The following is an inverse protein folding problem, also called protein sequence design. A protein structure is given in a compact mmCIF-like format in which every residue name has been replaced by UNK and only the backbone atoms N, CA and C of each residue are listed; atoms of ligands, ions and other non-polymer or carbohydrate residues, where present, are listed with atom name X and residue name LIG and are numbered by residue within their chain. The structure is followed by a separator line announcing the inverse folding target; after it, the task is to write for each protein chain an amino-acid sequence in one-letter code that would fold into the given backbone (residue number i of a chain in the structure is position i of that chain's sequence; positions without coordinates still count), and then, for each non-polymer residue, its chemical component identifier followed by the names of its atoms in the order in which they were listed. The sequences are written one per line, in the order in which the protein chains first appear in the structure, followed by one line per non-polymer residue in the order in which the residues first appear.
data_IF_803127589354
#
_entry.id   IF_803127589354
#
_cell.length_a   1.000
_cell.length_b   1.000
_cell.length_c   1.000
_cell.angle_alpha   90.00
_cell.angle_beta   90.00
_cell.angle_gamma   90.00
#
_symmetry.space_group_name_H-M   'P 1'
#
loop_
_entity.id
_entity.type
_entity.pdbx_description
1 polymer ?
#
# COMPACT_ATOMS: atom_id res chain seq x y z
N UNK A 1 15.91 10.72 5.78
CA UNK A 1 15.13 11.10 4.57
C UNK A 1 14.32 9.67 4.08
N UNK A 2 12.62 10.63 4.26
CA UNK A 2 11.81 9.97 4.33
C UNK A 2 11.47 9.56 2.62
N UNK A 3 11.35 8.24 2.28
CA UNK A 3 10.89 7.90 0.48
C UNK A 3 9.63 8.71 0.23
N UNK A 4 9.32 9.12 -1.03
CA UNK A 4 8.24 9.62 -0.88
C UNK A 4 7.16 8.45 -1.50
N UNK A 5 6.07 8.13 -0.48
CA UNK A 5 4.99 6.69 -0.57
C UNK A 5 5.08 6.55 -2.44
N UNK A 6 4.49 5.40 -2.98
CA UNK A 6 4.60 4.72 -4.76
C UNK A 6 3.37 5.72 -5.15
N UNK A 7 2.50 6.09 -4.09
CA UNK A 7 0.78 6.66 -4.56
C UNK A 7 1.55 7.94 -5.00
N UNK A 8 2.45 8.63 -4.82
CA UNK A 8 2.94 9.89 -5.62
C UNK A 8 2.98 10.08 -6.98
N UNK A 9 3.68 8.65 -7.69
CA UNK A 9 3.64 8.64 -9.09
C UNK A 9 2.22 8.28 -9.44
N UNK A 10 1.50 7.61 -9.15
CA UNK A 10 0.72 6.84 -9.48
C UNK A 10 -0.41 8.14 -9.91
N UNK A 11 -1.11 8.74 -9.16
CA UNK A 11 -2.01 10.50 -9.53
C UNK A 11 -1.15 11.51 -10.59
N UNK A 12 0.45 11.38 -10.97
CA UNK A 12 0.74 11.96 -11.99
C UNK A 12 0.79 11.35 -13.06
N UNK A 13 0.25 10.17 -13.31
CA UNK A 13 -0.06 9.08 -14.13
C UNK A 13 -1.06 9.49 -14.69
N UNK A 14 -2.34 9.12 -13.65
CA UNK A 14 -3.83 9.23 -14.29
C UNK A 14 -4.37 10.73 -14.26
N UNK A 15 -3.37 11.51 -13.97
CA UNK A 15 -3.86 12.87 -14.65
C UNK A 15 -3.65 13.74 -15.75
N UNK A 16 -2.55 12.62 -16.45
CA UNK A 16 -1.98 13.33 -17.87
C UNK A 16 -2.75 12.79 -19.07
N UNK A 17 -3.59 12.21 -18.98
CA UNK A 17 -4.71 12.25 -20.60
C UNK A 17 -6.01 12.44 -20.53
N UNK A 18 -6.06 13.95 -20.86
CA UNK A 18 -7.24 14.58 -21.16
C UNK A 18 -6.49 15.03 -22.02
N UNK A 19 -6.70 14.43 -23.56
CA UNK A 19 -6.20 14.87 -24.90
C UNK A 19 -7.92 14.79 -25.65
N UNK A 20 -8.53 16.18 -25.88
CA UNK A 20 -10.05 16.36 -26.57
C UNK A 20 -9.69 15.38 -27.51
N UNK A 21 -11.16 15.25 -27.74
CA UNK A 21 -11.82 14.39 -29.31
C UNK A 21 -12.44 15.24 -29.79
N UNK A 22 -11.87 15.52 -30.84
CA UNK A 22 -12.43 16.51 -32.11
C UNK A 22 -12.68 14.81 -33.14
N UNK A 23 -14.33 15.09 -33.12
CA UNK A 23 -14.93 14.25 -34.16
C UNK A 23 -14.59 14.60 -35.85
N UNK A 24 -14.45 13.69 -36.47
CA UNK A 24 -14.14 13.53 -37.83
C UNK A 24 -14.70 12.03 -38.16
N UNK A 25 -15.82 11.88 -38.68
CA UNK A 25 -16.63 10.82 -39.22
C UNK A 25 -15.61 10.37 -40.36
N UNK A 26 -14.80 9.27 -40.66
CA UNK A 26 -14.31 7.79 -41.19
C UNK A 26 -14.11 6.63 -40.39
N UNK A 27 -14.89 6.35 -40.20
CA UNK A 27 -14.12 4.75 -39.45
C UNK A 27 -13.59 3.78 -40.24
N UNK A 28 -12.46 4.36 -40.17
CA UNK A 28 -12.19 2.22 -40.46
C UNK A 28 -11.89 1.50 -39.33
N UNK A 29 -12.05 0.90 -39.97
CA UNK A 29 -12.30 -0.56 -38.91
C UNK A 29 -11.04 -0.73 -37.64
N UNK A 30 -10.63 0.14 -37.83
CA UNK A 30 -8.92 -0.17 -36.79
C UNK A 30 -9.04 1.34 -35.83
N UNK A 31 -9.56 2.02 -35.89
CA UNK A 31 -10.04 2.89 -35.38
C UNK A 31 -11.15 2.65 -34.27
N UNK A 32 -11.68 1.19 -34.72
CA UNK A 32 -13.56 0.94 -33.63
C UNK A 32 -12.46 -0.12 -32.69
N UNK A 33 -11.36 -1.44 -33.35
CA UNK A 33 -10.85 -1.91 -32.35
C UNK A 33 -9.55 -0.78 -31.29
N UNK A 34 -9.22 0.14 -31.51
CA UNK A 34 -8.09 0.89 -30.76
C UNK A 34 -9.24 1.61 -29.45
N UNK A 35 -9.95 2.06 -29.95
CA UNK A 35 -11.41 2.57 -28.88
C UNK A 35 -11.64 1.54 -27.87
N UNK A 36 -11.71 0.13 -28.17
CA UNK A 36 -11.87 -0.76 -27.61
C UNK A 36 -10.89 -0.87 -26.37
N UNK A 37 -9.56 -1.21 -27.14
CA UNK A 37 -8.22 -1.09 -26.16
C UNK A 37 -8.25 -0.14 -25.51
N UNK A 38 -8.79 1.11 -25.99
CA UNK A 38 -8.91 2.25 -25.00
C UNK A 38 -9.75 2.39 -23.83
N UNK A 39 -10.99 1.98 -24.09
CA UNK A 39 -12.13 1.63 -23.18
C UNK A 39 -11.57 0.45 -22.00
N UNK A 40 -11.24 -0.62 -22.53
CA UNK A 40 -10.42 -1.74 -21.63
C UNK A 40 -9.57 -1.21 -20.82
N UNK A 41 -8.40 -0.40 -21.03
CA UNK A 41 -7.32 0.44 -20.42
C UNK A 41 -8.14 1.30 -19.31
N UNK A 42 -8.83 2.10 -19.65
CA UNK A 42 -9.77 2.88 -18.88
C UNK A 42 -10.56 2.01 -17.69
N UNK A 43 -11.08 1.01 -17.93
CA UNK A 43 -11.94 -0.04 -17.22
C UNK A 43 -10.40 -0.69 -15.62
N UNK A 44 -9.29 -1.04 -16.48
CA UNK A 44 -8.50 -1.76 -15.94
C UNK A 44 -8.08 -0.45 -14.45
N UNK A 45 -7.98 0.88 -15.14
CA UNK A 45 -7.09 1.75 -14.40
C UNK A 45 -8.32 1.97 -13.46
N UNK A 46 -9.36 1.79 -13.60
CA UNK A 46 -10.59 2.27 -12.46
C UNK A 46 -10.51 1.20 -11.14
N UNK A 47 -10.29 -0.03 -11.92
CA UNK A 47 -10.09 -1.36 -11.20
C UNK A 47 -9.34 -1.49 -9.86
N UNK A 48 -7.67 -0.76 -10.74
CA UNK A 48 -7.00 -0.82 -10.11
C UNK A 48 -7.06 0.02 -8.76
N UNK A 49 -7.43 1.52 -9.16
CA UNK A 49 -7.96 2.63 -7.89
C UNK A 49 -8.61 1.82 -7.43
N UNK A 50 -9.69 1.45 -7.66
CA UNK A 50 -10.50 1.17 -6.56
C UNK A 50 -9.64 -0.20 -5.67
N UNK A 51 -8.89 -1.70 -6.01
CA UNK A 51 -7.89 -1.98 -5.40
C UNK A 51 -7.16 -1.24 -4.60
N UNK A 52 -6.64 -0.15 -5.01
CA UNK A 52 -5.90 1.04 -4.07
C UNK A 52 -6.61 1.62 -2.83
N UNK A 53 -7.39 1.82 -3.17
CA UNK A 53 -8.28 2.34 -1.88
C UNK A 53 -8.68 1.61 -0.99
N UNK A 54 -8.76 0.60 -1.50
CA UNK A 54 -9.38 -0.81 -0.44
C UNK A 54 -7.93 -1.38 0.57
N UNK A 55 -6.84 -1.22 -0.08
CA UNK A 55 -5.29 -1.61 0.44
C UNK A 55 -5.25 -0.61 1.20
N UNK A 56 -5.36 0.44 1.29
CA UNK A 56 -5.41 1.87 2.09
C UNK A 56 -6.34 1.93 3.39
N UNK A 57 -7.40 1.48 3.22
CA UNK A 57 -8.36 1.45 4.28
C UNK A 57 -8.05 0.27 5.05
N UNK A 58 -7.80 -0.94 4.53
CA UNK A 58 -7.02 -2.02 5.37
C UNK A 58 -6.16 -1.82 5.96
N UNK A 59 -5.00 -0.89 5.35
CA UNK A 59 -3.59 -0.06 6.35
C UNK A 59 -4.36 0.49 7.30
N UNK A 60 -5.25 1.32 7.15
CA UNK A 60 -5.83 2.17 8.20
C UNK A 60 -6.03 1.24 9.31
N UNK A 61 -7.12 0.46 9.04
CA UNK A 61 -7.78 -0.48 10.05
C UNK A 61 -6.76 -1.24 10.82
N UNK A 62 -5.22 -2.05 10.13
CA UNK A 62 -4.42 -2.70 10.88
C UNK A 62 -3.29 -1.84 11.87
N UNK A 63 -3.42 -0.64 11.42
CA UNK A 63 -2.70 0.79 12.28
C UNK A 63 -3.36 1.07 13.16
N UNK A 64 -4.67 0.80 13.03
CA UNK A 64 -5.40 0.98 14.26
C UNK A 64 -5.74 -0.19 15.39
N UNK A 65 -5.54 -1.08 14.94
CA UNK A 65 -5.32 -2.81 15.84
C UNK A 65 -4.23 -2.30 16.68
N UNK A 66 -2.96 -2.44 15.77
CA UNK A 66 -1.80 -2.11 16.30
C UNK A 66 -1.39 -0.98 17.52
N UNK A 67 -2.06 0.14 17.15
CA UNK A 67 -2.23 1.45 18.65
C UNK A 67 -2.78 0.58 19.90
N UNK A 68 -3.98 0.26 19.61
CA UNK A 68 -4.90 -0.82 20.31
C UNK A 68 -4.03 -1.51 21.55
N UNK A 69 -3.23 -2.34 20.75
CA UNK A 69 -2.64 -3.58 21.28
C UNK A 69 -1.40 -2.76 21.81
N UNK A 70 -0.84 -1.76 21.50
CA UNK A 70 0.28 -0.97 22.20
C UNK A 70 -0.17 -0.45 23.32
N UNK A 71 -1.22 0.43 23.27
CA UNK A 71 -2.13 0.88 24.50
C UNK A 71 -2.38 -0.15 25.79
N UNK A 72 -2.33 -1.52 25.35
CA UNK A 72 -2.78 -1.83 26.33
C UNK A 72 -2.04 -2.72 26.70
N UNK A 73 -0.43 -2.94 26.02
CA UNK A 73 0.64 -3.60 26.89
C UNK A 73 1.16 -2.20 27.56
N UNK A 74 1.27 -0.75 27.49
CA UNK A 74 1.20 0.37 28.36
C UNK A 74 0.95 0.35 29.46
N UNK A 75 -0.51 -0.12 29.39
CA UNK A 75 -1.47 -0.43 30.15
C UNK A 75 -1.00 -1.38 31.46
N UNK A 76 -0.56 -2.21 30.36
CA UNK A 76 0.02 -3.87 31.68
C UNK A 76 1.34 -3.48 32.30
N UNK A 77 2.21 -2.93 31.90
CA UNK A 77 3.51 -2.40 32.32
C UNK A 77 3.26 -1.20 33.77
N UNK A 78 2.04 -1.11 34.04
CA UNK A 78 1.90 -0.03 35.27
C UNK A 78 0.64 -1.25 36.08
N UNK A 79 0.88 -2.28 36.16
CA UNK A 79 0.03 -3.17 36.49
C UNK A 79 0.44 -3.18 38.00
N UNK A 80 -0.01 -2.89 39.12
CA UNK A 80 0.84 -3.13 40.22
C UNK A 80 0.26 -4.71 40.79
N UNK A 81 -0.79 -5.22 40.29
CA UNK A 81 -1.51 -6.13 40.80
C UNK A 81 -0.43 -7.45 41.80
N UNK A 82 0.35 -7.94 41.24
CA UNK A 82 1.23 -8.92 41.60
C UNK A 82 1.78 -8.53 42.41
N UNK A 83 2.19 -7.56 42.18
CA UNK A 83 2.94 -7.16 43.85
C UNK A 83 2.41 -6.99 45.00
N UNK A 84 1.16 -6.23 44.63
CA UNK A 84 0.02 -5.90 45.84
C UNK A 84 -0.01 -7.20 46.37
N UNK A 85 -0.47 -8.54 45.85
CA UNK A 85 -1.04 -9.67 46.32
C UNK A 85 0.62 -10.49 47.02
N UNK A 86 1.08 -10.34 45.94
CA UNK A 86 3.38 -10.32 46.91
C UNK A 86 3.38 -10.00 47.98
N UNK A 87 3.09 -8.55 47.93
CA UNK A 87 3.30 -7.54 49.56
C UNK A 87 2.02 -8.56 50.70
N UNK A 88 1.07 -8.79 50.48
CA UNK A 88 0.28 -9.70 51.33
C UNK A 88 0.16 -10.75 51.87
N UNK A 89 0.91 -11.76 50.47
CA UNK A 89 1.64 -13.12 51.24
C UNK A 89 2.77 -12.83 51.66
N UNK A 90 3.54 -12.18 51.54
CA UNK A 90 5.10 -11.78 52.38
C UNK A 90 4.86 -11.40 53.92
N UNK A 91 3.40 -11.05 54.44
CA UNK A 91 2.90 -10.57 55.74
C UNK A 91 2.23 -11.28 56.32
N UNK A 92 1.23 -12.49 55.18
CA UNK A 92 1.08 -13.35 56.00
C UNK A 92 1.90 -14.85 56.42
N UNK A 93 2.92 -14.66 55.43
CA UNK A 93 4.22 -15.69 55.82
C UNK A 93 5.13 -15.55 56.93
N UNK A 94 5.24 -14.00 57.45
CA UNK A 94 5.62 -13.36 58.54
C UNK A 94 4.50 -14.07 59.84
N UNK A 95 3.07 -14.23 59.64
CA UNK A 95 2.31 -14.10 60.54
C UNK A 95 2.66 -15.74 60.91
N UNK A 96 2.78 -16.75 59.74
CA UNK A 96 2.39 -18.27 59.78
C UNK A 96 3.70 -18.39 60.27
N UNK A 97 4.85 -17.54 60.23
CA UNK A 97 6.39 -17.95 61.03
C UNK A 97 5.86 -18.19 62.48
N UNK A 98 5.32 -16.67 63.07
CA UNK A 98 5.33 -16.99 64.35
C UNK A 98 4.28 -17.54 65.25
N UNK A 99 2.97 -17.96 64.01
CA UNK A 99 2.24 -18.73 64.96
C UNK A 99 2.87 -20.30 64.77
N UNK A 100 4.00 -20.62 64.17
CA UNK A 100 4.69 -21.95 64.65
C UNK A 100 5.65 -22.29 65.27
N UNK A 101 6.10 -20.64 65.83
CA UNK A 101 6.79 -20.28 66.89
C UNK A 101 5.82 -20.45 68.09
N UNK A 102 4.95 -19.91 68.53
CA UNK A 102 4.22 -20.10 69.03
C UNK A 102 3.59 -21.10 69.96
N UNK A 103 3.10 -22.75 68.38
CA UNK A 103 2.56 -23.17 68.93
C UNK A 103 3.70 -24.48 69.53
N UNK A 104 5.54 -24.06 69.43
CA UNK A 104 5.83 -24.87 70.62
C UNK A 104 5.91 -24.00 71.85
N UNK A 105 5.45 -23.25 71.91
CA UNK A 105 5.09 -22.78 73.75
C UNK A 105 3.88 -23.32 74.13
N UNK A 106 4.04 -23.92 75.28
CA UNK A 106 2.74 -24.59 75.97
C UNK A 106 1.74 -23.35 76.26
N UNK A 107 2.08 -22.28 76.46
CA UNK A 107 0.79 -21.09 76.78
C UNK A 107 1.78 -20.06 76.56
N UNK A 108 0.88 -19.12 76.08
CA UNK A 108 1.41 -17.77 75.54
C UNK A 108 0.84 -16.86 76.83
N UNK A 109 1.94 -16.05 77.30
CA UNK A 109 1.51 -14.63 78.23
C UNK A 109 0.45 -13.42 77.42
N UNK A 110 -0.46 -12.90 78.28
CA UNK A 110 -1.70 -12.52 78.28
C UNK A 110 -1.02 -11.74 76.88
N UNK A 111 -0.04 -10.73 76.92
CA UNK A 111 0.01 -9.70 75.85
C UNK A 111 0.31 -10.43 74.70
N UNK A 112 0.86 -11.55 74.34
CA UNK A 112 1.45 -12.49 72.93
C UNK A 112 -0.47 -13.13 72.62
N UNK A 113 -0.79 -13.41 73.34
CA UNK A 113 -1.89 -14.10 73.29
C UNK A 113 -2.86 -13.10 72.64
N UNK A 114 -3.10 -11.59 72.88
CA UNK A 114 -3.80 -10.68 72.31
C UNK A 114 -3.30 -10.46 70.83
N UNK A 115 -1.79 -10.55 70.78
CA UNK A 115 -1.14 -10.16 69.50
C UNK A 115 -1.34 -11.55 68.52
N UNK A 116 -1.49 -12.50 68.96
CA UNK A 116 -1.61 -13.52 68.56
C UNK A 116 -3.43 -13.76 68.11
N UNK A 117 -4.59 -13.12 69.05
CA UNK A 117 -5.61 -13.27 68.18
C UNK A 117 -5.83 -12.16 66.88
N UNK A 118 -4.93 -11.01 67.29
CA UNK A 118 -5.07 -9.82 66.52
C UNK A 118 -4.35 -10.11 64.85
N UNK A 119 -3.40 -10.92 65.25
CA UNK A 119 -3.18 -11.66 63.85
C UNK A 119 -3.36 -12.70 62.73
N UNK A 120 -4.28 -13.27 64.04
CA UNK A 120 -5.14 -14.67 63.40
C UNK A 120 -6.38 -13.59 62.69
N UNK A 121 -6.85 -12.33 62.54
CA UNK A 121 -7.79 -11.78 62.44
C UNK A 121 -7.28 -11.11 61.02
N UNK A 122 -5.90 -10.34 61.44
CA UNK A 122 -5.44 -10.24 60.15
C UNK A 122 -4.48 -11.13 59.27
N UNK A 123 -4.29 -12.21 59.39
CA UNK A 123 -4.09 -13.07 58.24
C UNK A 123 -5.44 -13.61 57.38
N UNK A 124 -6.39 -13.18 57.94
CA UNK A 124 -8.05 -13.40 57.13
C UNK A 124 -8.38 -12.42 56.19
N UNK A 125 -7.67 -11.02 57.13
CA UNK A 125 -8.00 -10.13 55.60
C UNK A 125 -7.14 -9.83 54.62
N UNK A 126 -5.82 -10.19 54.66
CA UNK A 126 -4.90 -10.36 54.09
C UNK A 126 -5.35 -11.22 53.03
N UNK A 127 -5.71 -12.48 53.48
CA UNK A 127 -6.30 -13.25 52.69
C UNK A 127 -7.09 -13.05 51.34
N UNK A 128 -8.47 -12.35 52.34
CA UNK A 128 -9.44 -11.76 51.70
C UNK A 128 -8.64 -10.37 50.63
N UNK A 129 -8.11 -10.05 50.82
CA UNK A 129 -7.39 -9.34 49.79
C UNK A 129 -6.76 -9.44 48.71
N UNK A 130 -6.19 -10.49 49.15
CA UNK A 130 -5.80 -11.23 47.82
C UNK A 130 -6.45 -11.65 47.23
N UNK A 131 -7.51 -12.30 47.42
CA UNK A 131 -8.43 -13.03 46.35
C UNK A 131 -9.17 -11.77 45.62
N UNK A 132 -9.61 -10.50 46.30
CA UNK A 132 -10.08 -9.48 45.97
C UNK A 132 -9.40 -9.05 44.69
N UNK A 133 -8.13 -8.64 45.12
CA UNK A 133 -7.16 -8.50 43.66
C UNK A 133 -7.13 -9.71 42.64
N UNK A 134 -6.72 -11.05 43.28
CA UNK A 134 -6.84 -11.47 41.85
C UNK A 134 -8.55 -11.78 41.08
N UNK A 135 -9.46 -11.60 42.17
CA UNK A 135 -10.88 -12.09 41.11
C UNK A 135 -11.31 -10.37 40.39
N UNK A 136 -11.34 -9.28 40.93
CA UNK A 136 -11.71 -8.02 40.82
C UNK A 136 -10.99 -7.56 39.84
N UNK A 137 -9.46 -7.45 40.00
CA UNK A 137 -8.36 -6.82 38.99
C UNK A 137 -8.08 -8.02 38.05
N UNK A 138 -7.35 -9.30 38.10
CA UNK A 138 -6.24 -9.58 37.47
C UNK A 138 -7.34 -10.46 36.48
N UNK A 139 -8.44 -11.34 36.78
CA UNK A 139 -9.45 -12.28 36.10
C UNK A 139 -10.39 -11.26 35.59
N UNK A 140 -11.01 -10.61 35.93
CA UNK A 140 -11.72 -9.28 35.05
C UNK A 140 -10.61 -8.76 33.87
N UNK A 141 -9.69 -8.11 34.03
CA UNK A 141 -8.92 -7.62 33.23
C UNK A 141 -8.20 -8.85 31.51
N UNK A 142 -7.98 -9.92 32.91
CA UNK A 142 -7.66 -11.08 31.33
C UNK A 142 -8.97 -11.49 30.52
N UNK A 143 -9.89 -11.52 31.18
CA UNK A 143 -11.29 -11.95 30.16
C UNK A 143 -11.65 -10.65 29.29
N UNK A 144 -11.30 -9.89 29.88
CA UNK A 144 -11.44 -8.43 29.22
C UNK A 144 -10.29 -8.29 27.77
N UNK A 145 -9.05 -8.39 28.42
CA UNK A 145 -7.98 -8.87 27.09
C UNK A 145 -8.24 -9.98 26.46
N UNK A 146 -8.77 -11.12 26.73
CA UNK A 146 -9.11 -12.27 25.77
C UNK A 146 -10.07 -11.81 25.18
N UNK A 147 -11.22 -10.88 25.44
CA UNK A 147 -12.27 -10.86 24.78
C UNK A 147 -12.30 -9.93 23.76
N UNK A 148 -11.02 -9.03 23.55
CA UNK A 148 -10.38 -8.04 22.70
C UNK A 148 -9.48 -8.63 21.68
N UNK A 149 -8.67 -9.22 22.23
CA UNK A 149 -7.93 -9.86 21.14
C UNK A 149 -8.68 -11.08 20.25
N UNK A 150 -9.62 -11.89 20.67
CA UNK A 150 -10.57 -12.23 20.07
C UNK A 150 -11.51 -11.60 19.23
N UNK A 151 -11.61 -10.12 19.27
CA UNK A 151 -12.52 -9.52 18.26
C UNK A 151 -11.62 -8.62 17.45
N UNK A 152 -9.96 -8.58 17.57
CA UNK A 152 -8.81 -8.29 16.58
C UNK A 152 -8.67 -9.37 15.74
N UNK A 153 -8.48 -10.42 16.18
CA UNK A 153 -8.09 -11.70 15.94
C UNK A 153 -9.25 -11.56 14.35
N UNK A 154 -10.23 -12.05 15.03
CA UNK A 154 -11.59 -11.46 13.95
C UNK A 154 -11.72 -10.70 12.93
N UNK A 155 -11.38 -9.25 13.21
CA UNK A 155 -10.70 -8.33 11.99
C UNK A 155 -9.55 -8.55 11.49
N UNK A 156 -8.23 -8.80 11.57
CA UNK A 156 -7.15 -9.30 10.67
C UNK A 156 -7.63 -10.40 9.97
N UNK A 157 -8.25 -11.55 10.11
CA UNK A 157 -8.91 -12.41 9.17
C UNK A 157 -9.63 -11.86 8.60
N UNK A 158 -10.04 -11.43 8.54
CA UNK A 158 -11.05 -10.49 7.32
C UNK A 158 -10.18 -9.64 6.64
N UNK A 159 -9.55 -9.08 6.84
CA UNK A 159 -8.25 -8.27 6.57
C UNK A 159 -7.78 -8.97 5.30
N UNK A 160 -7.43 -10.14 6.17
CA UNK A 160 -6.33 -11.01 5.03
C UNK A 160 -7.29 -11.64 3.71
N UNK A 161 -8.95 -12.30 4.15
CA UNK A 161 -9.42 -12.66 3.61
C UNK A 161 -9.40 -11.72 2.09
N UNK A 162 -9.77 -10.17 2.70
CA UNK A 162 -10.15 -9.13 1.49
C UNK A 162 -9.13 -8.84 0.51
N UNK A 163 -7.74 -9.07 1.14
CA UNK A 163 -6.38 -8.57 0.65
C UNK A 163 -6.49 -9.86 0.00
N UNK A 164 -6.37 -11.14 0.29
CA UNK A 164 -6.33 -12.21 -0.90
C UNK A 164 -7.33 -11.95 -2.13
N UNK A 165 -8.32 -11.71 -2.02
CA UNK A 165 -9.16 -11.36 -2.87
C UNK A 165 -8.72 -10.14 -4.05
N UNK A 166 -8.27 -9.02 -3.07
CA UNK A 166 -7.70 -8.18 -4.08
C UNK A 166 -6.46 -8.21 -5.11
N UNK A 167 -6.02 -9.10 -4.30
CA UNK A 167 -4.50 -10.06 -5.22
C UNK A 167 -4.93 -10.92 -6.14
N UNK A 168 -6.36 -11.43 -6.12
CA UNK A 168 -6.83 -12.13 -7.43
C UNK A 168 -7.26 -11.40 -8.38
N UNK A 169 -7.91 -10.03 -8.27
CA UNK A 169 -8.52 -8.77 -8.77
C UNK A 169 -7.61 -8.01 -9.38
N UNK A 170 -6.32 -7.87 -8.34
CA UNK A 170 -5.19 -6.96 -9.52
C UNK A 170 -4.37 -8.03 -10.59
N UNK A 171 -3.85 -9.28 -10.25
CA UNK A 171 -3.87 -10.48 -10.90
C UNK A 171 -4.80 -10.57 -12.40
N UNK A 172 -6.16 -10.54 -12.26
CA UNK A 172 -7.12 -9.96 -13.66
C UNK A 172 -7.00 -8.98 -14.26
N UNK A 173 -6.69 -7.75 -13.48
CA UNK A 173 -6.06 -6.59 -14.16
C UNK A 173 -4.80 -6.40 -14.91
N UNK A 174 -3.98 -7.47 -14.28
CA UNK A 174 -2.24 -7.90 -14.53
C UNK A 174 -2.87 -8.81 -16.12
N UNK A 175 -3.73 -9.46 -16.15
CA UNK A 175 -3.99 -10.28 -17.27
C UNK A 175 -4.35 -9.88 -18.57
N UNK A 176 -5.55 -8.68 -17.96
CA UNK A 176 -6.17 -7.62 -19.23
C UNK A 176 -5.46 -6.80 -19.69
N UNK A 177 -4.57 -5.69 -18.77
CA UNK A 177 -3.13 -5.07 -19.36
C UNK A 177 -2.58 -5.49 -20.71
N UNK A 178 -2.18 -6.76 -20.04
CA UNK A 178 -1.21 -7.80 -21.45
C UNK A 178 -2.04 -8.12 -22.38
N UNK A 179 -3.09 -8.61 -21.91
CA UNK A 179 -4.14 -8.48 -23.38
C UNK A 179 -4.40 -7.46 -24.27
N UNK A 180 -4.58 -6.16 -23.74
CA UNK A 180 -4.62 -4.88 -24.56
C UNK A 180 -3.12 -4.54 -25.13
N UNK A 181 -2.21 -4.49 -24.34
CA UNK A 181 -0.70 -4.93 -24.72
C UNK A 181 -0.55 -5.50 -26.33
N UNK A 182 -0.98 -6.76 -26.01
CA UNK A 182 -1.14 -7.66 -27.12
C UNK A 182 -1.92 -7.05 -28.30
N UNK A 183 -3.13 -6.88 -28.26
CA UNK A 183 -3.89 -6.12 -29.36
C UNK A 183 -3.04 -4.91 -29.78
N UNK A 184 -2.69 -3.71 -28.82
CA UNK A 184 -1.48 -2.58 -29.91
C UNK A 184 -0.46 -3.49 -30.62
N UNK A 185 0.30 -4.34 -29.85
CA UNK A 185 1.50 -4.41 -30.67
C UNK A 185 0.95 -4.88 -31.69
N UNK A 186 -0.08 -6.05 -32.18
CA UNK A 186 0.00 -6.36 -33.50
C UNK A 186 -0.76 -5.42 -33.97
N UNK A 187 -1.75 -4.72 -33.80
CA UNK A 187 -1.84 -3.11 -34.45
C UNK A 187 -0.82 -2.71 -35.18
N UNK A 188 0.12 -2.20 -33.94
CA UNK A 188 1.33 -1.16 -34.36
C UNK A 188 1.99 -2.19 -36.01
N UNK A 189 2.14 -3.34 -35.47
CA UNK A 189 2.78 -4.49 -36.28
C UNK A 189 2.22 -4.61 -38.16
N UNK A 190 0.90 -4.49 -38.17
CA UNK A 190 0.03 -4.38 -39.07
C UNK A 190 -0.05 -3.61 -40.14
N UNK A 191 0.41 -1.98 -39.53
CA UNK A 191 0.42 -0.59 -40.08
C UNK A 191 1.35 -0.46 -41.25
N UNK A 192 2.37 -1.18 -41.23
CA UNK A 192 3.56 -1.08 -42.00
C UNK A 192 2.66 -1.92 -43.47
N UNK A 193 2.10 -3.00 -43.42
CA UNK A 193 1.93 -4.04 -44.38
C UNK A 193 0.98 -3.17 -44.88
N UNK A 194 -0.20 -2.64 -44.52
CA UNK A 194 -1.19 -2.03 -45.24
C UNK A 194 -0.42 -0.61 -45.59
N UNK A 195 0.12 0.12 -45.83
CA UNK A 195 0.69 1.52 -45.99
C UNK A 195 1.21 1.09 -47.72
N UNK A 196 1.74 -0.52 -47.35
CA UNK A 196 2.42 -0.96 -48.82
C UNK A 196 1.47 -1.90 -49.40
N UNK A 197 0.32 -2.26 -49.29
CA UNK A 197 -0.74 -3.00 -49.61
C UNK A 197 -1.36 -1.53 -50.84
N UNK A 198 -1.57 -0.70 -50.25
CA UNK A 198 -2.61 0.57 -50.21
C UNK A 198 -1.44 1.25 -51.80
N UNK A 199 -0.65 1.06 -51.47
CA UNK A 199 0.34 1.64 -52.91
C UNK A 199 0.68 1.13 -54.26
N UNK A 200 -0.16 -0.31 -53.91
CA UNK A 200 -0.11 -1.75 -54.53
C UNK A 200 -1.28 -1.98 -56.06
N UNK A 201 -2.12 -1.38 -55.01
CA UNK A 201 -3.82 -1.52 -55.54
C UNK A 201 -4.07 -0.60 -56.32
N UNK A 202 -3.37 0.92 -56.38
CA UNK A 202 -4.02 2.02 -56.87
C UNK A 202 -2.68 1.97 -58.59
N UNK A 203 -2.12 0.76 -58.71
CA UNK A 203 -1.54 0.68 -59.84
C UNK A 203 -2.17 -0.29 -60.94
N UNK A 204 -3.15 -0.77 -61.25
CA UNK A 204 -3.18 -1.67 -62.11
C UNK A 204 -5.13 -0.56 -62.62
N UNK A 205 -4.54 0.62 -63.27
CA UNK A 205 -5.67 0.71 -64.47
C UNK A 205 -5.70 1.51 -65.70
N UNK A 206 -4.79 1.27 -66.77
CA UNK A 206 -4.28 0.90 -68.15
C UNK A 206 -3.90 2.54 -68.50
N UNK A 207 -3.19 2.63 -69.20
CA UNK A 207 -1.77 3.26 -69.78
C UNK A 207 -1.91 4.62 -70.28
N UNK A 208 -1.57 5.71 -70.02
CA UNK A 208 -1.23 6.76 -70.49
C UNK A 208 -0.36 7.34 -69.64
N UNK A 209 0.79 8.21 -69.84
CA UNK A 209 1.48 9.12 -69.46
C UNK A 209 2.76 8.69 -68.90
N UNK A 210 4.05 8.99 -70.26
CA UNK A 210 5.89 9.06 -69.86
C UNK A 210 5.48 10.68 -69.05
N UNK A 211 4.76 11.54 -68.75
CA UNK A 211 4.55 12.61 -67.89
C UNK A 211 4.51 12.65 -66.32
N UNK A 212 4.03 11.28 -65.96
CA UNK A 212 4.10 10.79 -64.56
C UNK A 212 4.88 10.90 -63.62
N UNK A 213 6.20 10.05 -64.27
CA UNK A 213 7.16 9.23 -63.27
C UNK A 213 8.20 10.40 -63.53
N UNK A 214 8.11 11.91 -63.97
CA UNK A 214 8.82 13.19 -63.75
C UNK A 214 8.34 13.18 -61.86
N UNK A 215 6.95 13.69 -62.30
CA UNK A 215 6.79 14.41 -61.11
C UNK A 215 6.62 13.67 -59.71
N UNK A 216 6.33 12.24 -59.81
CA UNK A 216 6.96 10.96 -58.81
C UNK A 216 8.39 10.94 -58.32
N UNK A 217 9.12 10.84 -59.25
CA UNK A 217 10.76 11.39 -58.87
C UNK A 217 11.15 12.53 -58.34
N UNK A 218 10.54 13.78 -58.88
CA UNK A 218 10.94 15.19 -58.38
C UNK A 218 10.36 14.96 -56.43
N UNK A 219 8.91 14.34 -56.24
CA UNK A 219 8.61 14.22 -55.43
C UNK A 219 8.82 13.10 -54.07
N UNK A 220 9.85 11.78 -55.12
CA UNK A 220 10.73 10.87 -53.68
C UNK A 220 12.07 12.01 -53.84
N UNK A 221 12.46 12.88 -54.15
CA UNK A 221 13.67 13.59 -54.61
C UNK A 221 13.49 14.89 -53.37
N UNK A 222 12.02 14.85 -53.39
CA UNK A 222 11.71 16.36 -52.38
C UNK A 222 11.83 15.82 -50.71
N UNK A 223 11.03 14.62 -50.73
CA UNK A 223 10.72 13.74 -49.76
C UNK A 223 12.16 13.57 -48.94
N UNK A 224 13.16 12.57 -49.80
CA UNK A 224 14.49 12.59 -49.18
C UNK A 224 15.05 13.57 -48.96
N UNK A 225 15.05 14.99 -49.60
CA UNK A 225 15.92 16.11 -49.40
C UNK A 225 14.95 16.48 -47.85
N UNK A 226 13.67 17.01 -47.88
CA UNK A 226 13.25 17.34 -46.81
C UNK A 226 13.74 16.45 -45.33
N UNK A 227 13.65 15.16 -45.59
CA UNK A 227 14.15 14.23 -44.72
C UNK A 227 15.84 14.37 -43.75
N UNK A 228 16.52 14.90 -44.84
CA UNK A 228 17.91 15.44 -44.44
C UNK A 228 17.52 16.38 -44.42
N UNK A 229 17.22 17.31 -44.37
CA UNK A 229 17.06 18.57 -43.95
C UNK A 229 16.55 18.62 -42.20
N UNK A 230 15.67 17.58 -42.20
CA UNK A 230 15.16 17.15 -40.91
C UNK A 230 15.78 16.66 -39.77
N UNK A 231 16.94 15.89 -40.41
CA UNK A 231 18.00 15.48 -39.60
C UNK A 231 18.91 16.37 -39.29
N UNK A 232 19.36 17.23 -40.38
CA UNK A 232 20.56 18.43 -39.99
C UNK A 232 19.77 19.43 -39.19
N UNK A 233 18.19 19.69 -38.66
CA UNK A 233 17.85 20.70 -38.37
C UNK A 233 17.81 19.74 -36.55
N UNK A 234 17.59 18.71 -36.63
CA UNK A 234 17.61 17.82 -35.42
C UNK A 234 18.90 18.00 -34.75
N UNK A 235 20.32 17.54 -35.47
CA UNK A 235 21.20 17.43 -34.95
C UNK A 235 21.57 18.65 -34.84
N UNK A 236 21.03 20.21 -35.44
CA UNK A 236 21.21 21.51 -34.94
C UNK A 236 20.76 21.59 -33.26
N UNK A 237 19.45 21.45 -33.33
CA UNK A 237 18.66 21.62 -31.62
C UNK A 237 19.38 20.39 -31.03
N UNK A 238 20.09 19.89 -31.15
CA UNK A 238 20.88 18.38 -30.30
C UNK A 238 21.76 19.58 -30.03
N UNK A 239 22.53 20.18 -30.76
CA UNK A 239 23.89 20.69 -30.69
C UNK A 239 23.54 22.01 -29.97
N UNK A 240 22.20 22.75 -30.36
CA UNK A 240 21.66 23.71 -29.37
C UNK A 240 21.35 23.47 -27.91
N UNK A 241 20.89 22.56 -27.82
CA UNK A 241 19.87 21.78 -26.58
C UNK A 241 21.31 21.80 -25.79
N UNK A 242 22.57 20.97 -26.05
CA UNK A 242 23.81 20.92 -25.48
C UNK A 242 24.89 22.46 -24.72
N UNK A 243 24.83 23.11 -26.08
CA UNK A 243 25.26 24.70 -25.48
C UNK A 243 24.36 25.34 -24.63
N UNK A 244 22.96 25.48 -24.51
CA UNK A 244 22.09 25.70 -23.54
C UNK A 244 22.28 24.98 -22.15
N UNK A 245 22.87 23.59 -22.38
CA UNK A 245 22.98 23.26 -20.63
C UNK A 245 23.92 23.53 -20.43
N UNK A 246 25.00 23.60 -21.18
CA UNK A 246 26.28 23.89 -20.47
C UNK A 246 26.58 25.38 -20.39
N UNK A 247 26.13 26.67 -21.03
CA UNK A 247 25.78 27.65 -20.46
C UNK A 247 24.98 28.07 -19.32
N UNK A 248 23.58 26.50 -18.88
CA UNK A 248 22.78 26.52 -17.83
C UNK A 248 24.06 26.02 -16.51
N UNK A 249 24.76 25.30 -16.68
CA UNK A 249 25.81 24.82 -15.93
C UNK A 249 27.20 26.04 -15.29
N UNK A 250 27.50 26.84 -16.32
CA UNK A 250 27.90 27.93 -15.72
C UNK A 250 27.38 29.44 -15.28
N UNK A 251 26.35 29.19 -14.92
CA UNK A 251 25.53 29.95 -14.27
C UNK A 251 25.39 29.52 -12.56
N UNK A 252 26.44 28.84 -11.68
CA UNK A 252 26.30 28.87 -10.33
C UNK A 252 28.06 29.30 -9.66
N UNK A 253 28.34 30.62 -9.51
CA UNK A 253 28.47 31.38 -8.55
C UNK A 253 27.54 33.06 -8.81
N UNK A 254 27.46 33.60 -8.08
CA UNK A 254 28.05 34.09 -6.71
C UNK A 254 27.05 33.41 -5.68
N UNK A 255 27.52 33.23 -4.05
CA UNK A 255 28.84 34.31 -3.63
C UNK A 255 28.49 33.88 -2.30
N UNK A 256 29.91 34.55 -1.69
CA UNK A 256 29.83 34.07 -0.02
C UNK A 256 28.59 34.78 0.73
#
# INVERSE_FOLDING_TARGET
MAGKPLWSWFYGFCASNRYNAASGDSGTPELKDLAEVERRLQMVSEDLSRCFHRISEHQEMLNCILSEVEKKRDQLQEDKSICQMESCLDKMQVIYKQFKKARKCLRLPYNEEQIHKLDKLNLGHLAKKVLSVFQDDCVQKYQAALSAHGNQMRKVSEIRKHLKMLSSSIAACSVEMSGCQDCLSNALDRLPQKILEEKTVQASSVPAQVYTNQTHQDMIFGMQELREQMKRVSHDLQFNNSIIQRLSGVVSTPGL
#
